data_IF_873367893213
#
_entry.id   IF_873367893213
#
_cell.length_a   1.000
_cell.length_b   1.000
_cell.length_c   1.000
_cell.angle_alpha   90.00
_cell.angle_beta   90.00
_cell.angle_gamma   90.00
#
_symmetry.space_group_name_H-M   'P 1'
#
loop_
_entity.id
_entity.type
_entity.pdbx_description
1 polymer ?
#
# COMPACT_ATOMS: atom_id res chain seq x y z
N UNK A 1 -14.41 -3.45 21.18
CA UNK A 1 -15.90 -4.09 19.93
C UNK A 1 -15.39 -3.95 19.00
N UNK A 2 -14.61 -5.25 18.49
CA UNK A 2 -14.67 -5.39 16.78
C UNK A 2 -15.31 -5.76 16.33
N UNK A 3 -16.19 -5.17 15.54
CA UNK A 3 -17.67 -5.92 14.58
C UNK A 3 -16.71 -5.59 13.15
N UNK A 4 -16.95 -7.02 12.52
CA UNK A 4 -17.10 -7.06 11.34
C UNK A 4 -15.85 -7.12 10.32
N UNK A 5 -14.60 -7.10 10.60
CA UNK A 5 -13.34 -7.17 10.12
C UNK A 5 -12.95 -8.18 8.85
N UNK A 6 -13.05 -7.99 7.72
CA UNK A 6 -12.96 -8.94 6.57
C UNK A 6 -11.84 -9.63 6.59
N UNK A 7 -11.37 -10.71 6.11
CA UNK A 7 -9.74 -11.58 6.58
C UNK A 7 -8.81 -10.33 5.74
N UNK A 8 -9.26 -9.82 4.61
CA UNK A 8 -8.43 -9.23 3.75
C UNK A 8 -8.00 -7.90 4.80
N UNK A 9 -8.74 -7.27 5.67
CA UNK A 9 -8.54 -6.29 6.71
C UNK A 9 -7.61 -6.68 7.92
N UNK A 10 -7.64 -7.86 8.00
CA UNK A 10 -6.75 -8.16 9.12
C UNK A 10 -5.16 -8.47 8.83
N UNK A 11 -5.04 -8.91 7.57
CA UNK A 11 -3.73 -8.44 6.86
C UNK A 11 -3.31 -7.49 6.78
N UNK A 12 -3.79 -6.70 5.92
CA UNK A 12 -3.57 -5.58 5.91
C UNK A 12 -3.20 -4.61 7.45
N UNK A 13 -3.82 -4.98 8.25
CA UNK A 13 -3.25 -4.31 9.85
C UNK A 13 -2.15 -4.41 10.36
N UNK A 14 -1.52 -5.54 10.21
CA UNK A 14 -0.39 -5.89 10.58
C UNK A 14 0.81 -5.79 9.74
N UNK A 15 0.43 -5.38 8.51
CA UNK A 15 1.16 -4.63 7.34
C UNK A 15 1.34 -3.34 7.75
N UNK A 16 0.19 -2.54 8.29
CA UNK A 16 0.44 -0.71 8.47
C UNK A 16 1.23 -0.94 9.96
N UNK A 17 0.87 -1.52 10.80
CA UNK A 17 1.54 -2.18 12.08
C UNK A 17 3.48 -2.23 11.86
N UNK A 18 4.19 -2.92 10.77
CA UNK A 18 4.97 -3.25 10.38
C UNK A 18 5.73 -1.94 9.84
N UNK A 19 4.82 -1.42 9.06
CA UNK A 19 5.17 0.13 8.26
C UNK A 19 4.96 1.19 9.54
N UNK A 20 4.34 1.33 10.80
CA UNK A 20 4.57 2.29 11.60
C UNK A 20 5.55 1.99 12.36
N UNK A 21 5.97 0.92 12.73
CA UNK A 21 6.93 0.82 13.28
C UNK A 21 8.56 0.98 12.62
N UNK A 22 8.44 0.76 11.01
CA UNK A 22 9.51 1.29 10.33
C UNK A 22 9.44 2.95 10.48
N UNK A 23 8.25 3.72 10.59
CA UNK A 23 8.09 5.03 10.66
C UNK A 23 8.29 5.72 11.92
N UNK A 24 8.04 5.09 12.64
CA UNK A 24 8.86 5.45 14.23
C UNK A 24 10.23 5.36 14.55
N UNK A 25 11.11 4.73 13.95
CA UNK A 25 12.45 4.63 13.85
C UNK A 25 13.19 5.90 13.00
N UNK A 26 12.65 6.57 12.29
CA UNK A 26 12.84 7.64 11.06
C UNK A 26 12.26 8.96 11.92
N UNK A 27 10.91 9.25 12.56
CA UNK A 27 9.95 9.84 12.57
C UNK A 27 10.14 10.61 14.18
N UNK A 28 11.33 9.93 14.99
CA UNK A 28 11.57 10.06 16.51
C UNK A 28 10.88 10.89 17.33
N UNK A 29 10.22 10.56 17.94
CA UNK A 29 9.47 11.19 19.46
C UNK A 29 8.08 11.57 18.63
N UNK A 30 7.78 11.23 17.32
CA UNK A 30 6.20 11.37 17.26
C UNK A 30 4.98 10.62 17.98
N UNK A 31 3.85 10.59 17.80
CA UNK A 31 2.89 10.21 18.92
C UNK A 31 2.40 8.55 18.28
N UNK A 32 2.81 7.20 18.94
CA UNK A 32 2.89 6.18 18.28
C UNK A 32 1.60 5.54 17.70
N UNK A 33 0.19 5.92 18.41
CA UNK A 33 -0.74 6.38 17.60
C UNK A 33 -1.17 6.58 16.45
N UNK A 34 -0.32 8.29 16.30
CA UNK A 34 -0.83 9.17 15.25
C UNK A 34 0.22 8.01 14.08
N UNK A 35 1.03 7.64 14.10
CA UNK A 35 2.13 6.74 13.24
C UNK A 35 1.58 5.25 12.84
N UNK A 36 0.53 4.84 13.90
CA UNK A 36 0.24 3.76 13.38
C UNK A 36 -1.48 3.96 12.52
N UNK A 37 -2.16 5.15 12.98
CA UNK A 37 -2.84 5.59 11.83
C UNK A 37 -3.06 5.88 10.47
N UNK A 38 -1.50 6.45 10.55
CA UNK A 38 -1.08 7.05 9.02
C UNK A 38 -0.63 5.50 8.21
N UNK A 39 0.41 5.18 9.19
CA UNK A 39 1.05 3.87 7.96
C UNK A 39 -0.46 2.73 8.18
N UNK A 40 -1.34 2.45 8.62
CA UNK A 40 -2.09 1.45 8.09
C UNK A 40 -3.20 2.58 7.07
N UNK A 41 -3.46 3.78 7.17
CA UNK A 41 -4.21 4.39 6.37
C UNK A 41 -3.57 4.55 4.99
N UNK A 42 -2.48 4.87 4.90
CA UNK A 42 -1.51 4.59 3.37
C UNK A 42 -1.43 3.35 2.89
N UNK A 43 -1.18 2.16 3.83
CA UNK A 43 -1.19 0.30 3.57
C UNK A 43 -2.57 0.17 3.18
N UNK A 44 -3.56 0.18 3.64
CA UNK A 44 -4.64 0.10 3.22
C UNK A 44 -5.24 0.79 1.54
N UNK A 45 -5.23 2.15 1.97
CA UNK A 45 -5.47 2.87 0.57
C UNK A 45 -4.46 2.60 -0.80
N UNK A 46 -3.53 2.22 -0.54
CA UNK A 46 -2.36 1.89 -1.68
C UNK A 46 -2.78 0.56 -2.01
N UNK A 47 -3.05 -0.21 -1.36
CA UNK A 47 -3.25 -1.80 -1.70
C UNK A 47 -4.26 -1.75 -2.84
N UNK A 48 -5.26 -1.37 -1.78
CA UNK A 48 -7.04 -1.31 -2.95
C UNK A 48 -6.77 -0.04 -4.17
N UNK A 49 -6.21 1.10 -4.36
CA UNK A 49 -5.85 1.55 -5.63
C UNK A 49 -4.88 0.77 -6.21
N UNK A 50 -4.08 -0.30 -6.05
CA UNK A 50 -3.06 -0.93 -6.54
C UNK A 50 -3.88 -2.25 -7.42
N UNK A 51 -4.45 -2.54 -6.68
CA UNK A 51 -5.43 -3.48 -7.02
C UNK A 51 -6.66 -3.43 -8.45
N UNK A 52 -7.01 -2.42 -7.87
CA UNK A 52 -7.85 -1.41 -8.88
C UNK A 52 -7.54 -1.47 -9.55
N UNK A 53 -6.11 -0.99 -9.92
CA UNK A 53 -5.47 0.00 -11.15
C UNK A 53 -5.59 -1.01 -11.85
N UNK A 54 -4.89 -2.66 -11.33
CA UNK A 54 -4.30 -3.34 -12.07
C UNK A 54 -5.34 -3.79 -13.09
N UNK A 55 -6.45 -4.28 -12.43
CA UNK A 55 -8.03 -4.65 -13.13
C UNK A 55 -8.59 -3.79 -14.07
N UNK A 56 -8.76 -2.25 -13.58
CA UNK A 56 -9.03 -1.43 -14.80
C UNK A 56 -7.75 -1.36 -16.27
N UNK A 57 -6.84 -1.31 -16.08
CA UNK A 57 -5.89 -1.15 -16.83
C UNK A 57 -5.53 -2.43 -18.38
N UNK A 58 -5.71 -3.97 -16.98
CA UNK A 58 -5.30 -4.97 -17.73
C UNK A 58 -6.73 -5.16 -18.38
N UNK A 59 -7.82 -4.58 -17.65
CA UNK A 59 -9.87 -4.82 -18.69
C UNK A 59 -9.23 -3.97 -20.21
N UNK A 60 -9.10 -2.81 -19.79
CA UNK A 60 -8.68 -1.79 -20.85
C UNK A 60 -7.80 -2.37 -21.94
N UNK A 61 -6.65 -3.53 -21.67
CA UNK A 61 -5.96 -3.71 -22.83
C UNK A 61 -6.60 -5.22 -23.32
N UNK A 62 -7.35 -5.54 -23.02
CA UNK A 62 -7.82 -6.73 -23.51
C UNK A 62 -7.50 -7.87 -22.69
N UNK A 63 -6.68 -7.85 -21.68
CA UNK A 63 -6.55 -9.60 -21.08
C UNK A 63 -7.38 -9.11 -19.47
N UNK A 64 -8.53 -9.20 -19.05
CA UNK A 64 -9.03 -8.92 -18.34
C UNK A 64 -8.54 -9.85 -17.16
N UNK A 65 -7.55 -9.10 -15.99
CA UNK A 65 -7.01 -9.83 -14.72
C UNK A 65 -8.09 -9.34 -13.70
N UNK A 66 -7.87 -10.43 -12.74
CA UNK A 66 -8.59 -9.95 -11.21
C UNK A 66 -7.54 -9.86 -10.35
N UNK A 67 -7.52 -8.88 -9.42
CA UNK A 67 -6.51 -9.02 -8.24
C UNK A 67 -7.10 -9.10 -7.05
N UNK A 68 -6.69 -10.50 -6.27
CA UNK A 68 -6.92 -10.93 -5.21
C UNK A 68 -6.24 -10.72 -3.84
N UNK A 69 -6.48 -10.36 -2.87
CA UNK A 69 -5.68 -10.36 -1.84
C UNK A 69 -5.80 -11.14 -0.87
N UNK A 70 -4.45 -12.02 -0.64
CA UNK A 70 -4.35 -13.36 0.20
C UNK A 70 -3.49 -13.63 1.31
N UNK A 71 -3.63 -14.41 1.91
CA UNK A 71 -2.58 -14.94 2.94
C UNK A 71 -1.07 -15.49 2.18
N UNK A 72 -0.30 -15.53 2.74
CA UNK A 72 0.93 -16.53 2.21
C UNK A 72 0.69 -17.89 2.99
N UNK A 73 1.59 -19.03 2.95
CA UNK A 73 1.93 -20.09 3.73
C UNK A 73 2.22 -20.14 5.30
N UNK A 74 2.59 -18.04 5.12
CA UNK A 74 3.17 -18.14 6.74
C UNK A 74 2.00 -16.99 7.62
N UNK A 75 1.49 -16.48 6.23
CA UNK A 75 0.48 -16.00 7.17
C UNK A 75 0.30 -14.28 6.64
N UNK A 76 1.15 -14.05 5.78
CA UNK A 76 1.80 -13.02 5.29
C UNK A 76 0.97 -12.14 3.75
N UNK A 77 0.63 -11.02 4.01
CA UNK A 77 -0.66 -10.58 2.73
C UNK A 77 0.49 -10.90 1.39
N UNK A 78 -0.34 -11.36 0.24
CA UNK A 78 -0.06 -11.16 -0.88
C UNK A 78 -1.09 -10.72 -2.32
N UNK A 79 -0.60 -10.13 -2.66
CA UNK A 79 -1.68 -9.78 -4.09
C UNK A 79 -1.55 -10.88 -4.95
N UNK A 80 -2.31 -11.53 -5.22
CA UNK A 80 -2.41 -12.46 -6.74
C UNK A 80 -3.21 -12.44 -7.48
N UNK A 81 -2.31 -12.32 -8.80
CA UNK A 81 -3.20 -11.77 -10.22
C UNK A 81 -3.18 -13.06 -10.57
N UNK A 82 -4.78 -13.14 -10.87
CA UNK A 82 -5.21 -14.44 -11.70
C UNK A 82 -6.26 -14.31 -13.09
N UNK A 83 -6.18 -15.18 -13.93
CA UNK A 83 -7.18 -14.65 -15.25
C UNK A 83 -8.63 -15.15 -14.50
N UNK A 84 -9.39 -15.16 -15.54
CA UNK A 84 -10.94 -15.41 -15.91
C UNK A 84 -10.99 -16.82 -15.03
N UNK A 85 -10.18 -17.54 -15.89
CA UNK A 85 -9.68 -19.46 -15.51
C UNK A 85 -9.11 -19.78 -13.78
N UNK A 86 -9.48 -18.56 -13.41
CA UNK A 86 -8.33 -18.65 -12.13
C UNK A 86 -6.93 -19.28 -12.11
N UNK A 87 -6.58 -18.88 -12.96
CA UNK A 87 -4.51 -19.59 -12.70
C UNK A 87 -4.15 -18.18 -12.92
N UNK A 88 -2.88 -18.35 -11.71
CA UNK A 88 -2.09 -17.46 -11.41
C UNK A 88 -1.02 -17.18 -12.26
N UNK A 89 -1.39 -15.79 -13.15
CA UNK A 89 -0.32 -15.25 -13.56
C UNK A 89 1.31 -14.77 -12.48
N UNK A 90 0.63 -13.70 -11.49
CA UNK A 90 2.13 -13.08 -11.02
C UNK A 90 1.04 -12.72 -9.35
N UNK A 91 2.30 -13.19 -8.34
CA UNK A 91 2.29 -12.43 -6.71
C UNK A 91 3.02 -11.33 -6.57
N UNK A 92 2.49 -10.78 -6.00
CA UNK A 92 3.23 -9.79 -5.30
C UNK A 92 2.92 -9.64 -4.08
N UNK A 93 3.90 -9.72 -2.77
CA UNK A 93 4.28 -9.12 -1.27
C UNK A 93 3.85 -7.74 -0.93
N UNK A 94 2.27 -7.61 -0.19
CA UNK A 94 2.37 -6.34 0.48
C UNK A 94 3.26 -5.44 0.85
N UNK A 95 4.13 -6.25 1.53
CA UNK A 95 6.18 -5.45 1.93
C UNK A 95 6.64 -5.29 1.13
N UNK A 96 6.72 -5.66 -0.19
CA UNK A 96 7.34 -5.51 -1.31
C UNK A 96 6.96 -4.16 -2.17
N UNK A 97 5.56 -4.40 -2.49
CA UNK A 97 4.67 -3.50 -2.71
C UNK A 97 4.70 -1.91 -2.24
N UNK A 98 4.20 -1.88 -0.68
CA UNK A 98 4.63 -0.63 0.52
C UNK A 98 6.44 0.00 0.35
N UNK A 99 7.39 -1.16 0.17
CA UNK A 99 8.72 -0.64 0.10
C UNK A 99 9.39 -0.13 -1.34
N UNK A 100 9.06 -0.58 -2.27
CA UNK A 100 8.74 0.01 -3.51
C UNK A 100 8.24 1.09 -3.49
N UNK A 101 7.01 1.30 -3.09
CA UNK A 101 6.34 2.85 -2.81
C UNK A 101 6.84 3.75 -2.44
N UNK A 102 7.27 3.52 -0.88
CA UNK A 102 7.77 4.60 -0.05
C UNK A 102 8.97 4.62 0.12
N UNK A 103 9.94 3.95 -0.27
CA UNK A 103 11.55 3.33 -0.03
C UNK A 103 12.09 3.65 -1.40
N UNK A 104 13.30 3.53 -1.31
CA UNK A 104 14.80 2.98 -2.11
C UNK A 104 15.22 2.90 -1.10
N UNK A 105 16.16 1.73 -0.75
CA UNK A 105 16.78 0.97 -0.05
C UNK A 105 16.13 0.92 0.92
N UNK A 106 16.59 1.38 2.08
CA UNK A 106 16.41 1.92 3.44
C UNK A 106 15.98 2.88 3.62
N UNK A 107 15.74 4.07 2.55
CA UNK A 107 15.59 5.46 2.97
C UNK A 107 14.10 6.24 2.37
N UNK A 108 13.20 6.33 2.92
CA UNK A 108 12.26 7.04 2.42
C UNK A 108 12.66 7.89 1.32
N UNK A 109 11.48 7.98 0.24
CA UNK A 109 11.77 8.83 -0.61
C UNK A 109 11.57 10.36 -0.77
N UNK A 110 11.71 10.67 -1.07
CA UNK A 110 12.23 12.75 -0.70
C UNK A 110 10.62 12.64 -0.90
N UNK A 111 9.82 12.80 -1.54
CA UNK A 111 8.60 13.14 -1.45
C UNK A 111 7.86 12.91 -0.86
N UNK A 112 7.79 11.77 -0.56
CA UNK A 112 6.78 10.90 0.34
C UNK A 112 7.48 11.12 1.99
N UNK A 113 8.76 11.10 2.58
CA UNK A 113 8.92 12.10 3.43
C UNK A 113 8.58 13.33 3.89
N UNK A 114 8.48 14.27 2.73
CA UNK A 114 7.41 15.82 3.13
C UNK A 114 6.27 15.17 3.63
N UNK A 115 5.89 14.82 2.70
CA UNK A 115 4.02 14.30 3.01
C UNK A 115 3.87 13.30 4.57
N UNK A 116 5.17 12.63 4.68
CA UNK A 116 4.75 11.92 5.78
C UNK A 116 4.85 12.85 7.08
N UNK A 117 6.02 13.91 7.13
CA UNK A 117 6.09 14.51 7.96
C UNK A 117 4.95 15.51 8.10
N UNK A 118 4.48 16.38 6.87
CA UNK A 118 3.03 17.15 6.81
C UNK A 118 2.18 16.15 7.75
N UNK A 119 1.52 15.06 7.02
CA UNK A 119 0.87 14.34 8.22
C UNK A 119 0.99 13.94 10.23
N UNK A 120 1.96 13.90 10.27
CA UNK A 120 2.63 13.85 11.71
C UNK A 120 2.54 14.48 12.57
N UNK A 121 2.61 15.77 11.52
CA UNK A 121 2.21 17.23 12.58
C UNK A 121 1.52 18.27 12.20
N UNK A 122 -0.08 17.23 11.40
CA UNK A 122 -1.15 18.38 11.21
C UNK A 122 -1.81 18.14 12.43
N UNK A 123 -2.27 19.52 12.92
CA UNK A 123 -2.77 19.60 14.43
C UNK A 123 -4.45 19.38 13.84
N UNK A 124 -4.49 18.99 12.57
CA UNK A 124 -6.07 18.59 12.81
C UNK A 124 -6.26 17.44 11.84
N UNK A 125 -7.24 16.40 11.64
CA UNK A 125 -7.96 15.62 10.72
C UNK A 125 -7.74 15.80 9.18
N UNK A 126 -8.38 17.35 9.08
CA UNK A 126 -8.22 17.75 7.59
C UNK A 126 -7.00 17.98 6.66
N UNK A 127 -5.97 18.62 7.45
CA UNK A 127 -4.43 18.38 7.24
C UNK A 127 -3.72 17.43 7.38
N UNK A 128 -3.98 16.07 8.44
CA UNK A 128 -3.85 14.47 7.86
C UNK A 128 -4.33 14.26 6.55
N UNK A 129 -5.37 14.61 6.46
CA UNK A 129 -5.71 13.89 5.46
C UNK A 129 -5.49 14.22 3.76
N UNK A 130 -5.44 15.41 4.00
CA UNK A 130 -4.66 16.42 2.91
C UNK A 130 -2.85 15.41 2.65
N UNK A 131 -2.37 15.20 3.75
CA UNK A 131 -0.97 15.12 3.75
C UNK A 131 -0.99 13.62 3.28
N UNK A 132 -1.65 12.79 3.49
CA UNK A 132 -1.72 11.08 3.54
C UNK A 132 -2.36 11.45 1.55
N UNK A 133 -3.44 11.68 1.32
CA UNK A 133 -3.78 12.34 -0.36
C UNK A 133 -2.51 12.91 -1.52
N UNK A 134 -1.55 13.62 -0.68
CA UNK A 134 -1.05 13.72 -1.44
C UNK A 134 0.68 13.12 -1.44
N UNK A 135 1.00 12.00 -0.72
CA UNK A 135 1.71 11.07 -0.34
C UNK A 135 1.26 9.75 -1.55
N UNK A 136 0.01 9.40 -1.18
CA UNK A 136 -0.35 8.54 -2.26
C UNK A 136 -0.66 8.77 -4.07
N UNK A 137 -0.77 10.36 -3.88
CA UNK A 137 -0.10 10.69 -5.33
C UNK A 137 0.96 11.44 -6.15
N UNK A 138 1.81 10.93 -4.79
CA UNK A 138 3.36 11.32 -5.18
C UNK A 138 3.72 9.99 -6.54
N UNK A 139 4.34 10.81 -7.05
CA UNK A 139 4.90 10.21 -8.48
C UNK A 139 5.94 8.66 -7.93
N UNK A 140 6.50 8.83 -7.29
CA UNK A 140 7.08 7.40 -6.42
C UNK A 140 5.98 6.43 -6.22
N UNK A 141 5.10 6.46 -5.68
CA UNK A 141 3.72 5.53 -5.28
C UNK A 141 3.02 5.41 -6.57
N UNK A 142 2.74 6.65 -7.21
CA UNK A 142 2.31 6.02 -8.68
C UNK A 142 2.71 5.52 -9.97
N UNK A 143 3.75 6.16 -9.67
CA UNK A 143 4.81 4.95 -10.62
C UNK A 143 5.14 3.41 -9.95
N UNK A 144 4.46 2.89 -8.86
CA UNK A 144 4.67 1.38 -8.45
C UNK A 144 4.41 0.48 -8.79
N UNK A 145 2.70 0.65 -10.01
CA UNK A 145 2.47 -0.14 -10.79
C UNK A 145 2.98 -0.25 -12.38
N UNK A 146 3.41 0.45 -12.53
CA UNK A 146 4.28 0.51 -14.09
C UNK A 146 5.23 -0.78 -14.43
N UNK A 147 6.01 -1.10 -13.13
CA UNK A 147 6.76 -2.19 -13.88
C UNK A 147 6.32 -3.31 -13.55
N UNK A 148 4.99 -3.29 -13.02
CA UNK A 148 4.30 -4.56 -12.18
C UNK A 148 3.14 -4.76 -14.06
N UNK A 149 2.75 -3.86 -14.43
CA UNK A 149 1.91 -3.42 -15.52
C UNK A 149 2.36 -4.03 -16.57
N UNK A 150 3.98 -3.56 -17.03
CA UNK A 150 4.66 -4.15 -18.07
C UNK A 150 4.93 -5.29 -17.97
N UNK A 151 4.99 -6.23 -16.91
CA UNK A 151 5.23 -7.75 -16.34
C UNK A 151 4.20 -8.30 -17.16
N UNK A 152 3.11 -7.60 -16.23
CA UNK A 152 1.45 -8.37 -16.53
C UNK A 152 1.76 -8.43 -18.09
N UNK A 153 1.35 -7.57 -19.01
CA UNK A 153 1.05 -7.17 -20.34
C UNK A 153 2.04 -7.34 -21.39
N UNK A 154 3.31 -7.67 -21.16
CA UNK A 154 4.16 -8.53 -22.25
C UNK A 154 4.29 -10.00 -22.07
#
# INVERSE_FOLDING_TARGET
MLVGMTTDEHLLLHEGDRLAAELARRFGGADTERLQFIARTLTFNLVQVFMATIEDVTRRAGKPYRALLVADEIGWPDIVIVTADGEVRERLPVTALLRQAFFSGTVLRSAVAVHLQAAVEARNEHLTTRALVSCLKSKPVMDVSRPFLTRLLH
#
